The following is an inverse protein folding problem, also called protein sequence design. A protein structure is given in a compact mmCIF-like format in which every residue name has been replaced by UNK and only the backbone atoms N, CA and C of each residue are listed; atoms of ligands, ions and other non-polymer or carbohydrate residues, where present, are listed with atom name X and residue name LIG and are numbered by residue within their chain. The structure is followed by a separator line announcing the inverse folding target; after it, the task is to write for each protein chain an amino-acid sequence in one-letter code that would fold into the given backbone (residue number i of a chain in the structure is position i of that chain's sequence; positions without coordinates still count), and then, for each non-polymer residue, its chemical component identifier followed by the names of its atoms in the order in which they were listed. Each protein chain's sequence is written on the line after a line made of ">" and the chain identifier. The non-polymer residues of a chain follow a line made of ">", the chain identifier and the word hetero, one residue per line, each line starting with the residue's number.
data_IF_836363748997
#
_entry.id   IF_836363748997
#
_cell.length_a   1.000
_cell.length_b   1.000
_cell.length_c   1.000
_cell.angle_alpha   90.00
_cell.angle_beta   90.00
_cell.angle_gamma   90.00
#
_symmetry.space_group_name_H-M   'P 1'
#
loop_
_entity.id
_entity.type
_entity.pdbx_description
1 polymer ?
#
# COMPACT_ATOMS: atom_id res chain seq x y z
N UNK A 1 15.64 -5.74 -23.50
CA UNK A 1 15.61 -4.91 -21.84
C UNK A 1 14.80 -5.80 -20.88
N UNK A 2 15.76 -6.31 -20.36
CA UNK A 2 14.83 -7.58 -18.80
C UNK A 2 15.10 -6.63 -17.70
N UNK A 3 13.38 -6.21 -17.70
CA UNK A 3 13.00 -5.20 -16.62
C UNK A 3 13.38 -6.22 -15.25
N UNK A 4 14.06 -5.74 -14.33
CA UNK A 4 14.19 -6.77 -13.30
C UNK A 4 13.34 -6.25 -12.62
N UNK A 5 12.58 -7.54 -11.34
CA UNK A 5 11.95 -6.80 -10.43
C UNK A 5 12.97 -6.14 -9.27
N UNK A 6 12.70 -4.99 -8.60
CA UNK A 6 13.58 -4.60 -7.31
C UNK A 6 12.92 -5.52 -6.58
N UNK A 7 14.14 -6.39 -6.05
CA UNK A 7 13.63 -7.70 -4.95
C UNK A 7 14.54 -5.98 -4.13
N UNK A 8 13.30 -5.87 -3.18
CA UNK A 8 13.73 -4.82 -2.07
C UNK A 8 13.79 -6.18 -0.65
N UNK A 9 14.58 -6.78 -0.08
CA UNK A 9 14.21 -7.18 1.00
C UNK A 9 14.14 -6.51 2.40
N UNK A 10 13.04 -6.63 2.59
CA UNK A 10 12.72 -5.79 4.10
C UNK A 10 13.31 -6.49 5.32
N UNK A 11 14.56 -6.27 5.21
CA UNK A 11 15.24 -6.55 6.44
C UNK A 11 15.23 -6.25 7.89
N UNK A 12 13.77 -5.29 8.63
CA UNK A 12 13.58 -5.06 9.09
C UNK A 12 11.77 -5.56 9.61
N UNK A 13 11.84 -6.48 10.06
CA UNK A 13 9.51 -7.02 10.13
C UNK A 13 9.37 -6.34 11.50
N UNK A 14 9.19 -5.26 11.28
CA UNK A 14 8.31 -4.35 11.20
C UNK A 14 7.00 -4.52 10.38
N UNK A 15 6.10 -5.55 10.78
CA UNK A 15 5.01 -6.51 10.29
C UNK A 15 3.98 -5.46 9.83
N UNK A 16 4.67 -4.03 10.28
CA UNK A 16 3.71 -2.71 10.06
C UNK A 16 3.73 -2.08 8.47
N UNK A 17 2.36 -1.97 7.91
CA UNK A 17 2.45 -1.61 6.46
C UNK A 17 1.38 -0.11 6.78
N UNK A 18 1.19 0.68 5.63
CA UNK A 18 0.72 1.96 5.65
C UNK A 18 -0.14 2.23 4.13
N UNK A 19 -1.24 2.35 4.55
CA UNK A 19 -2.22 2.53 3.10
C UNK A 19 -2.70 3.85 2.74
N UNK A 20 -2.20 4.42 1.92
CA UNK A 20 -2.51 5.89 1.72
C UNK A 20 -3.97 5.65 0.57
N UNK A 21 -4.94 6.06 0.61
CA UNK A 21 -6.04 6.03 -0.07
C UNK A 21 -6.14 7.21 -1.31
N UNK A 22 -6.24 7.24 -2.23
CA UNK A 22 -5.84 8.58 -3.32
C UNK A 22 -7.09 8.38 -3.57
N UNK A 23 -7.88 9.44 -3.83
CA UNK A 23 -9.25 9.71 -4.51
C UNK A 23 -9.03 10.44 -5.57
N UNK A 24 -7.74 11.50 -5.57
CA UNK A 24 -7.59 12.48 -6.56
C UNK A 24 -6.63 12.39 -7.40
N UNK A 25 -6.21 13.02 -8.60
CA UNK A 25 -5.25 13.00 -9.57
C UNK A 25 -3.71 12.83 -8.97
N UNK A 26 -3.87 13.88 -8.10
CA UNK A 26 -2.95 14.46 -7.26
C UNK A 26 -2.68 13.18 -6.02
N UNK A 27 -1.69 12.02 -5.89
CA UNK A 27 -1.42 11.12 -5.04
C UNK A 27 -0.57 11.53 -3.80
N UNK A 28 -0.20 13.20 -3.51
CA UNK A 28 0.73 13.55 -2.14
C UNK A 28 -0.11 13.98 -1.30
N UNK A 29 -1.68 13.75 -1.45
CA UNK A 29 -2.90 14.59 -0.73
C UNK A 29 -3.32 13.05 -0.28
N UNK A 30 -3.25 11.75 0.15
CA UNK A 30 -4.53 10.97 0.73
C UNK A 30 -5.48 11.49 1.26
N UNK A 31 -6.33 11.06 0.57
CA UNK A 31 -7.86 11.08 1.36
C UNK A 31 -7.83 10.66 3.03
N UNK A 32 -7.25 9.68 3.50
CA UNK A 32 -7.41 8.66 4.35
C UNK A 32 -5.81 7.96 4.37
N UNK A 33 -5.18 7.81 5.80
CA UNK A 33 -3.81 6.88 5.77
C UNK A 33 -3.92 5.79 6.89
N UNK A 34 -4.07 4.68 6.14
CA UNK A 34 -4.12 3.64 7.56
C UNK A 34 -2.88 2.82 7.62
N UNK A 35 -2.83 3.14 8.75
CA UNK A 35 -1.43 1.64 9.66
C UNK A 35 -2.07 0.76 9.98
N UNK A 36 -1.96 -0.89 9.54
CA UNK A 36 -2.17 -2.23 9.71
C UNK A 36 -0.68 -2.96 9.82
N UNK A 37 -0.82 -3.92 10.78
CA UNK A 37 0.22 -5.05 10.46
C UNK A 37 -0.33 -6.26 9.72
N UNK A 38 0.67 -6.86 9.01
CA UNK A 38 0.49 -8.08 8.29
C UNK A 38 1.90 -9.31 8.36
N UNK A 39 1.64 -9.85 8.24
CA UNK A 39 2.31 -11.30 7.71
C UNK A 39 3.31 -11.61 7.14
N UNK A 40 2.87 -11.11 5.85
CA UNK A 40 3.57 -10.63 4.57
C UNK A 40 2.79 -9.70 3.16
N UNK A 41 3.63 -9.48 2.50
CA UNK A 41 3.31 -8.36 1.53
C UNK A 41 1.81 -9.28 1.09
N UNK A 42 1.80 -10.02 0.49
CA UNK A 42 0.31 -10.98 0.35
C UNK A 42 -1.09 -10.98 1.06
N UNK A 43 -0.72 -11.12 2.14
CA UNK A 43 -1.31 -10.86 3.24
C UNK A 43 -2.14 -9.41 3.54
N UNK A 44 -1.23 -8.45 2.92
CA UNK A 44 -0.98 -7.15 2.93
C UNK A 44 -1.71 -6.28 1.87
N UNK A 45 -1.36 -7.38 0.90
CA UNK A 45 -1.98 -6.59 -0.48
C UNK A 45 -3.66 -7.03 -0.33
N UNK A 46 -3.93 -8.19 0.15
CA UNK A 46 -5.31 -8.71 0.75
C UNK A 46 -6.05 -7.62 1.90
N UNK A 47 -6.08 -7.27 2.84
CA UNK A 47 -5.45 -6.71 3.89
C UNK A 47 -6.09 -4.92 3.56
N UNK A 48 -5.26 -4.79 2.47
CA UNK A 48 -5.17 -3.58 1.92
C UNK A 48 -6.43 -3.07 1.21
N UNK A 49 -6.65 -3.54 -0.10
CA UNK A 49 -7.74 -4.23 -0.85
C UNK A 49 -9.16 -4.21 -0.27
N UNK A 50 -9.38 -4.69 0.68
CA UNK A 50 -10.52 -4.75 1.87
C UNK A 50 -10.51 -3.64 2.52
N UNK A 51 -9.66 -2.83 3.02
CA UNK A 51 -9.80 -1.41 3.58
C UNK A 51 -10.15 -0.50 2.60
N UNK A 52 -9.20 -0.35 1.41
CA UNK A 52 -9.54 0.64 0.26
C UNK A 52 -11.07 0.58 -0.02
N UNK A 53 -11.81 -0.66 -0.19
CA UNK A 53 -12.78 -1.23 -0.46
C UNK A 53 -14.41 -0.80 0.64
N UNK A 54 -13.70 -0.52 1.74
CA UNK A 54 -14.36 0.18 2.69
C UNK A 54 -14.29 1.60 2.61
N UNK A 55 -13.99 2.06 2.07
CA UNK A 55 -13.40 3.75 1.97
C UNK A 55 -14.62 4.22 0.82
N UNK A 56 -15.03 5.17 1.26
CA UNK A 56 -16.34 5.66 0.42
C UNK A 56 -15.23 6.88 -0.59
N UNK A 57 -15.81 6.48 -1.80
CA UNK A 57 -15.00 7.62 -2.86
C UNK A 57 -15.46 7.51 -4.40
N UNK A 58 -14.85 7.78 -5.46
CA UNK A 58 -15.08 8.10 -6.93
C UNK A 58 -14.47 6.28 -6.90
N UNK A 59 -14.85 6.05 -7.97
CA UNK A 59 -14.34 4.70 -8.85
C UNK A 59 -13.63 3.97 -8.81
N UNK A 60 -12.28 5.27 -9.29
CA UNK A 60 -11.01 5.67 -9.83
C UNK A 60 -9.95 5.57 -8.74
N UNK A 61 -10.47 5.19 -7.30
CA UNK A 61 -9.85 5.22 -6.17
C UNK A 61 -9.31 3.85 -6.31
N UNK A 62 -7.50 4.26 -5.59
CA UNK A 62 -6.79 3.22 -5.65
C UNK A 62 -5.77 3.51 -4.12
N UNK A 63 -5.20 2.99 -3.90
CA UNK A 63 -4.26 2.79 -2.36
C UNK A 63 -2.93 2.37 -3.04
N UNK A 64 -1.86 3.03 -2.34
CA UNK A 64 -0.51 3.03 -1.91
C UNK A 64 -0.20 2.56 -0.77
N UNK A 65 0.35 1.28 -1.06
CA UNK A 65 0.86 0.45 -0.07
C UNK A 65 2.50 0.53 -0.01
N UNK A 66 2.49 0.90 1.21
CA UNK A 66 3.65 0.96 1.63
C UNK A 66 4.28 -0.02 3.10
N UNK A 67 5.66 -0.33 2.79
CA UNK A 67 6.21 -1.29 3.95
C UNK A 67 6.48 -0.93 5.06
N UNK A 68 6.55 -0.50 5.92
CA UNK A 68 7.58 0.18 7.13
C UNK A 68 8.86 -1.19 7.31
N UNK A 69 10.29 -0.56 6.88
CA UNK A 69 11.48 -1.07 7.11
C UNK A 69 11.99 -0.92 8.05
N UNK A 70 11.27 -0.90 9.22
CA UNK A 70 12.01 -0.94 10.15
C UNK A 70 12.93 0.36 11.14
N UNK A 71 13.44 1.08 10.01
CA UNK A 71 14.09 2.26 10.40
C UNK A 71 13.33 3.50 10.10
N UNK A 72 12.30 3.69 10.06
CA UNK A 72 11.11 4.67 10.29
C UNK A 72 10.57 5.07 9.11
N UNK A 73 11.57 4.41 7.86
CA UNK A 73 11.38 4.53 6.30
C UNK A 73 10.00 3.73 5.57
N UNK A 74 8.85 4.39 4.99
CA UNK A 74 7.36 3.59 4.49
C UNK A 74 8.26 3.66 2.88
N UNK A 75 8.71 2.38 2.70
CA UNK A 75 9.05 1.65 1.02
C UNK A 75 7.47 1.63 0.24
N UNK A 76 7.56 2.22 -1.16
CA UNK A 76 6.93 2.07 -1.68
C UNK A 76 6.40 0.18 -2.18
N UNK A 77 5.47 -0.37 -1.48
CA UNK A 77 5.18 -1.46 -2.61
C UNK A 77 4.53 -1.94 -3.23
N UNK A 78 3.48 -1.31 -3.41
CA UNK A 78 1.95 -1.82 -4.72
C UNK A 78 1.33 -0.91 -4.37
N UNK A 79 0.90 -1.09 -5.85
CA UNK A 79 -0.62 0.05 -5.69
C UNK A 79 -2.27 -0.82 -6.38
N UNK A 80 -2.75 -0.55 -4.94
CA UNK A 80 -4.02 -1.64 -5.08
C UNK A 80 -5.24 -0.56 -5.63
N UNK A 81 -5.91 -1.85 -7.05
CA UNK A 81 -7.13 -1.10 -7.64
C UNK A 81 -8.34 -2.26 -7.04
N UNK A 82 -8.98 -1.35 -7.28
CA UNK A 82 -10.35 -2.17 -7.03
C UNK A 82 -10.67 -2.97 -8.08
N UNK A 83 -11.20 -4.35 -8.23
CA UNK A 83 -11.43 -5.13 -9.23
C UNK A 83 -12.88 -4.14 -9.62
N UNK A 84 -12.50 -3.96 -11.19
CA UNK A 84 -13.56 -3.67 -11.78
C UNK A 84 -14.78 -4.48 -12.15
#
# INVERSE_FOLDING_TARGET
>A
MTRRPFTTYVTGTTDEYRLDVVTDPEPDNPRAVTYFTAADVDAACHQAARLLAAVDGPADRYGELYAHDGDGTAVHCDTIHLPA
#
